data_IF_268880891089
#
_entry.id   IF_268880891089
#
_cell.length_a   1.000
_cell.length_b   1.000
_cell.length_c   1.000
_cell.angle_alpha   90.00
_cell.angle_beta   90.00
_cell.angle_gamma   90.00
#
_symmetry.space_group_name_H-M   'P 1'
#
loop_
_entity.id
_entity.type
_entity.pdbx_description
1 polymer ?
#
# COMPACT_ATOMS: atom_id res chain seq x y z
N UNK A 1 -12.85 -36.69 -26.80
CA UNK A 1 -13.40 -36.41 -25.94
C UNK A 1 -12.40 -35.61 -25.34
N UNK A 2 -11.02 -35.66 -24.81
CA UNK A 2 -10.06 -35.37 -24.21
C UNK A 2 -9.86 -33.88 -24.97
N UNK A 3 -8.88 -34.16 -26.76
CA UNK A 3 -8.89 -32.79 -27.12
C UNK A 3 -9.51 -32.03 -27.39
N UNK A 4 -10.89 -32.44 -27.30
CA UNK A 4 -12.05 -31.06 -27.05
C UNK A 4 -12.18 -30.45 -25.66
N UNK A 5 -11.62 -30.84 -24.59
CA UNK A 5 -11.38 -30.86 -23.25
C UNK A 5 -10.38 -29.47 -23.36
N UNK A 6 -9.01 -30.13 -23.76
CA UNK A 6 -7.94 -29.50 -23.95
C UNK A 6 -7.60 -28.00 -25.09
N UNK A 7 -8.68 -28.33 -26.03
CA UNK A 7 -8.96 -27.26 -26.84
C UNK A 7 -9.42 -25.93 -25.98
N UNK A 8 -10.66 -26.44 -25.08
CA UNK A 8 -11.59 -25.59 -24.82
C UNK A 8 -11.05 -25.20 -22.82
N UNK A 9 -9.81 -25.61 -22.51
CA UNK A 9 -9.21 -25.27 -21.26
C UNK A 9 -8.11 -24.08 -21.80
N UNK A 10 -7.88 -24.23 -23.03
CA UNK A 10 -6.25 -23.51 -23.71
C UNK A 10 -7.11 -22.18 -24.35
N UNK A 11 -8.44 -22.56 -24.56
CA UNK A 11 -9.03 -21.42 -24.90
C UNK A 11 -9.94 -20.17 -23.91
N UNK A 12 -9.61 -21.29 -23.12
CA UNK A 12 -10.34 -20.03 -21.77
C UNK A 12 -8.97 -19.32 -21.01
N UNK A 13 -7.60 -20.48 -20.80
CA UNK A 13 -6.54 -19.50 -20.30
C UNK A 13 -6.40 -18.47 -21.35
N UNK A 14 -6.49 -18.69 -22.43
CA UNK A 14 -6.43 -17.14 -23.11
C UNK A 14 -7.01 -15.87 -22.95
N UNK A 15 -8.39 -16.04 -22.91
CA UNK A 15 -9.26 -15.38 -22.66
C UNK A 15 -9.48 -15.22 -21.41
N UNK A 16 -8.90 -15.49 -20.13
CA UNK A 16 -8.66 -15.06 -18.54
C UNK A 16 -7.47 -13.92 -19.23
N UNK A 17 -5.99 -14.55 -20.11
CA UNK A 17 -4.90 -13.54 -19.82
C UNK A 17 -5.42 -12.03 -20.96
N UNK A 18 -6.07 -12.03 -21.59
CA UNK A 18 -6.69 -11.12 -22.51
C UNK A 18 -7.99 -10.42 -22.18
N UNK A 19 -8.12 -10.64 -20.85
CA UNK A 19 -9.42 -9.62 -19.62
C UNK A 19 -8.44 -9.44 -18.75
N UNK A 20 -7.33 -9.49 -18.35
CA UNK A 20 -6.34 -9.96 -17.05
C UNK A 20 -5.45 -8.45 -18.16
N UNK A 21 -4.94 -8.50 -19.18
CA UNK A 21 -4.51 -7.49 -19.77
C UNK A 21 -4.90 -6.23 -20.12
N UNK A 22 -6.88 -6.55 -20.42
CA UNK A 22 -7.42 -5.26 -20.79
C UNK A 22 -7.53 -4.86 -19.46
N UNK A 23 -7.71 -5.36 -18.26
CA UNK A 23 -7.99 -4.96 -17.01
C UNK A 23 -6.98 -4.38 -16.52
N UNK A 24 -5.10 -4.86 -16.77
CA UNK A 24 -4.18 -4.01 -16.39
C UNK A 24 -4.17 -2.67 -17.21
N UNK A 25 -4.44 -2.65 -18.66
CA UNK A 25 -3.81 -1.23 -19.69
C UNK A 25 -5.07 -0.61 -19.88
N UNK A 26 -6.06 -1.28 -20.11
CA UNK A 26 -7.15 -0.57 -21.10
C UNK A 26 -8.40 -0.56 -20.01
N UNK A 27 -8.69 -0.75 -18.95
CA UNK A 27 -9.94 -0.36 -18.00
C UNK A 27 -8.88 1.37 -17.20
N UNK A 28 -10.36 2.25 -17.22
CA UNK A 28 -9.78 3.36 -16.49
C UNK A 28 -9.45 3.19 -14.86
N UNK A 29 -8.35 4.26 -14.30
CA UNK A 29 -8.53 4.02 -12.95
C UNK A 29 -9.46 5.14 -12.65
N UNK A 30 -9.53 4.40 -11.06
CA UNK A 30 -10.78 5.13 -10.21
C UNK A 30 -10.59 6.29 -10.35
N UNK A 31 -11.57 7.41 -10.19
CA UNK A 31 -11.44 9.02 -9.88
C UNK A 31 -10.71 9.28 -9.06
N UNK A 32 -9.66 10.54 -9.19
CA UNK A 32 -8.44 9.90 -8.47
C UNK A 32 -9.26 11.49 -7.15
N UNK A 33 -9.39 11.17 -6.29
CA UNK A 33 -9.91 11.74 -5.00
C UNK A 33 -9.22 12.39 -4.11
N UNK A 34 -7.80 12.33 -4.53
CA UNK A 34 -6.81 12.72 -3.56
C UNK A 34 -6.57 14.40 -3.20
N UNK A 35 -6.53 14.87 -2.15
CA UNK A 35 -6.38 16.26 -1.65
C UNK A 35 -4.93 16.36 -2.11
N UNK A 36 -5.15 17.79 -3.43
CA UNK A 36 -4.27 18.00 -4.00
C UNK A 36 -3.04 18.69 -3.14
N UNK A 37 -3.52 19.44 -1.97
CA UNK A 37 -2.47 19.96 -0.67
C UNK A 37 -1.34 19.04 -0.34
N UNK A 38 -1.57 17.47 -0.23
CA UNK A 38 -0.46 16.49 -0.17
C UNK A 38 0.94 17.09 -1.29
N UNK A 39 0.63 17.63 -2.28
CA UNK A 39 1.74 17.59 -3.14
C UNK A 39 2.53 19.62 -3.12
N UNK A 40 2.03 20.24 -2.35
CA UNK A 40 1.98 21.71 -2.41
C UNK A 40 3.55 21.93 -1.85
N UNK A 41 3.62 20.77 -0.37
CA UNK A 41 5.11 21.01 0.01
C UNK A 41 5.90 19.41 -0.04
N UNK A 42 7.04 19.41 0.33
CA UNK A 42 7.63 18.02 0.40
C UNK A 42 7.52 17.21 1.71
N UNK A 43 7.06 16.18 1.84
CA UNK A 43 7.15 14.97 2.35
C UNK A 43 8.02 14.90 2.80
N UNK A 44 9.68 15.06 2.53
CA UNK A 44 11.02 14.46 3.09
C UNK A 44 11.41 15.81 4.48
N UNK A 45 10.94 16.60 4.27
CA UNK A 45 10.79 18.02 5.44
C UNK A 45 9.84 17.74 6.65
N UNK A 46 9.61 16.20 6.34
CA UNK A 46 8.45 16.25 7.94
C UNK A 46 9.50 15.43 8.84
N UNK A 47 9.24 15.47 10.02
CA UNK A 47 10.02 14.55 11.13
C UNK A 47 8.69 13.14 11.41
N UNK A 48 9.03 11.89 11.36
CA UNK A 48 8.47 10.73 11.17
C UNK A 48 8.52 10.28 12.56
N UNK A 49 9.14 10.58 13.27
CA UNK A 49 9.17 10.07 14.59
C UNK A 49 7.79 10.99 15.76
N UNK A 50 7.68 11.98 15.15
CA UNK A 50 7.03 12.70 15.64
C UNK A 50 5.18 12.55 15.25
N UNK A 51 4.64 10.76 15.51
CA UNK A 51 3.88 10.47 15.02
C UNK A 51 2.40 11.34 15.36
N UNK A 52 1.06 11.14 14.66
CA UNK A 52 0.13 11.89 15.32
C UNK A 52 -0.21 11.48 16.05
N UNK A 53 -1.23 12.23 17.38
CA UNK A 53 -2.28 10.59 18.45
C UNK A 53 -3.06 10.63 17.90
N UNK A 54 -3.55 9.42 18.03
CA UNK A 54 -4.51 8.62 17.77
C UNK A 54 -5.68 8.82 18.57
N UNK A 55 -6.16 9.50 19.49
CA UNK A 55 -7.16 10.13 20.97
C UNK A 55 -8.65 10.32 20.51
N UNK A 56 -8.86 10.51 19.17
CA UNK A 56 -10.35 10.38 18.46
C UNK A 56 -10.78 11.80 19.01
N UNK A 57 -9.75 13.09 19.31
CA UNK A 57 -10.15 14.65 19.01
C UNK A 57 -10.74 14.84 17.78
N UNK A 58 -9.81 14.62 16.73
CA UNK A 58 -9.65 15.33 15.44
C UNK A 58 -10.27 14.57 14.42
N UNK A 59 -10.21 14.15 13.33
CA UNK A 59 -10.76 13.92 12.21
C UNK A 59 -10.67 12.45 12.49
N UNK A 60 -11.61 12.00 11.86
CA UNK A 60 -11.94 10.53 11.05
C UNK A 60 -11.07 10.26 10.22
N UNK A 61 -10.40 8.63 9.84
CA UNK A 61 -9.81 8.37 8.84
C UNK A 61 -11.16 8.43 7.37
N UNK A 62 -12.57 8.20 7.67
CA UNK A 62 -13.86 8.49 6.29
C UNK A 62 -13.59 10.36 6.32
N UNK A 63 -13.29 11.00 7.31
CA UNK A 63 -13.49 12.50 6.87
C UNK A 63 -12.23 12.96 6.06
N UNK A 64 -11.35 11.80 5.70
CA UNK A 64 -10.17 12.76 4.64
C UNK A 64 -10.39 11.72 3.79
N UNK A 65 -10.52 11.98 1.80
CA UNK A 65 -10.91 11.64 1.16
C UNK A 65 -9.33 10.34 0.99
N UNK A 66 -9.79 9.37 0.02
CA UNK A 66 -9.26 8.22 -0.16
C UNK A 66 -7.59 8.97 -1.33
N UNK A 67 -6.58 8.77 -1.28
CA UNK A 67 -5.18 9.28 -1.85
C UNK A 67 -4.98 8.51 -2.57
N UNK A 68 -4.90 8.87 -4.35
CA UNK A 68 -4.34 7.53 -5.31
C UNK A 68 -2.56 8.18 -6.25
N UNK A 69 -1.97 7.06 -6.36
CA UNK A 69 -1.16 7.83 -7.06
C UNK A 69 -1.16 8.74 -8.32
N UNK A 70 -0.64 9.74 -8.22
CA UNK A 70 -0.68 10.54 -9.49
C UNK A 70 -0.17 9.87 -10.68
N UNK A 71 -0.69 10.00 -12.01
CA UNK A 71 -0.39 9.19 -13.06
C UNK A 71 0.18 7.75 -12.83
N UNK A 72 1.52 8.13 -13.26
CA UNK A 72 2.35 6.59 -13.59
C UNK A 72 3.52 6.82 -12.24
N UNK A 73 3.27 7.78 -11.14
CA UNK A 73 4.01 7.63 -10.07
C UNK A 73 4.22 9.42 -9.61
N UNK A 74 4.07 9.64 -8.20
CA UNK A 74 4.47 11.03 -7.77
C UNK A 74 6.00 11.16 -8.05
N UNK A 75 6.31 12.38 -8.19
CA UNK A 75 7.84 13.09 -8.82
C UNK A 75 8.22 13.90 -7.57
N UNK A 76 7.58 14.02 -6.62
CA UNK A 76 7.91 14.59 -4.53
C UNK A 76 7.25 13.56 -4.02
N UNK A 77 7.74 13.70 -2.84
CA UNK A 77 7.19 12.80 -1.59
C UNK A 77 6.03 13.57 -1.36
N UNK A 78 4.53 12.99 -1.14
CA UNK A 78 3.72 13.49 -0.75
C UNK A 78 3.90 14.01 0.91
N UNK A 79 3.34 15.12 1.21
CA UNK A 79 2.80 15.15 2.66
C UNK A 79 2.17 14.08 3.41
N UNK A 80 1.79 13.79 4.49
CA UNK A 80 1.75 12.94 5.28
C UNK A 80 -0.38 12.89 5.15
N UNK A 81 -0.61 11.81 4.62
CA UNK A 81 -2.03 11.50 3.48
C UNK A 81 -2.96 11.93 5.05
N UNK A 82 -2.36 10.76 6.42
CA UNK A 82 -3.12 10.79 7.30
C UNK A 82 -2.67 11.50 8.85
N UNK A 83 -2.10 13.03 8.12
CA UNK A 83 -1.49 13.75 9.37
C UNK A 83 -2.56 14.53 10.27
N UNK A 84 -3.98 14.57 9.80
CA UNK A 84 -4.54 15.18 10.84
C UNK A 84 -5.45 14.12 11.18
N UNK A 85 -5.29 12.85 11.36
CA UNK A 85 -6.53 11.60 11.60
C UNK A 85 -6.03 11.31 12.96
N UNK A 86 -7.55 11.80 13.73
CA UNK A 86 -7.22 11.44 15.46
C UNK A 86 -7.75 9.54 15.86
N UNK A 87 -8.50 9.49 14.34
CA UNK A 87 -9.12 7.87 14.83
C UNK A 87 -8.10 7.04 15.29
N UNK A 88 -8.27 6.71 16.80
CA UNK A 88 -8.04 5.48 17.68
C UNK A 88 -7.73 4.00 16.35
N UNK A 89 -6.66 3.02 16.21
CA UNK A 89 -6.51 2.03 15.64
C UNK A 89 -7.94 1.23 16.41
N UNK A 90 -8.22 0.46 14.79
CA UNK A 90 -9.40 -0.06 14.66
C UNK A 90 -9.03 -1.37 15.56
N UNK A 91 -9.43 -2.53 16.23
CA UNK A 91 -9.21 -3.80 16.90
C UNK A 91 -8.01 -4.57 15.90
N UNK A 92 -7.19 -5.44 16.56
CA UNK A 92 -6.55 -6.38 15.49
C UNK A 92 -5.86 -5.40 14.69
N UNK A 93 -5.93 -4.43 13.97
CA UNK A 93 -4.43 -3.33 13.81
C UNK A 93 -3.38 -3.39 14.39
N UNK A 94 -2.25 -3.63 14.24
CA UNK A 94 -1.22 -3.60 14.87
C UNK A 94 -0.33 -2.17 14.31
N UNK A 95 0.30 -1.19 15.39
CA UNK A 95 0.32 0.18 15.08
C UNK A 95 1.93 -0.45 14.03
N UNK A 96 1.94 -0.40 13.23
CA UNK A 96 3.24 -0.21 12.37
C UNK A 96 3.75 1.44 11.49
N UNK A 97 2.90 2.05 12.20
CA UNK A 97 3.13 3.78 11.43
C UNK A 97 4.70 4.17 11.98
N UNK A 98 4.84 4.96 11.25
CA UNK A 98 6.82 5.09 11.05
C UNK A 98 7.39 5.43 9.44
N UNK A 99 8.58 6.04 9.36
CA UNK A 99 9.63 5.85 7.99
C UNK A 99 10.00 4.61 8.41
N UNK A 100 10.39 3.63 7.39
CA UNK A 100 10.96 2.26 7.75
C UNK A 100 12.11 2.39 6.42
N UNK A 101 13.56 1.94 7.02
CA UNK A 101 14.46 1.74 6.26
C UNK A 101 15.08 0.37 6.04
N UNK A 102 15.39 0.07 4.64
CA UNK A 102 15.38 -1.60 4.56
C UNK A 102 17.06 -1.66 5.34
N UNK A 103 17.54 -2.62 5.96
CA UNK A 103 18.83 -2.60 6.58
C UNK A 103 19.40 -3.75 5.76
N UNK A 104 18.73 -4.76 5.73
CA UNK A 104 19.51 -6.14 5.23
C UNK A 104 18.24 -6.83 4.03
N UNK A 105 18.23 -7.72 3.47
CA UNK A 105 17.26 -8.15 2.37
C UNK A 105 17.18 -6.73 1.12
N UNK A 106 16.54 -6.47 0.77
CA UNK A 106 16.32 -5.09 -0.41
C UNK A 106 16.89 -3.83 0.88
N UNK A 107 18.48 -4.01 0.66
CA UNK A 107 19.09 -2.37 1.23
C UNK A 107 18.41 -1.24 0.37
N UNK A 108 18.35 -0.16 1.18
CA UNK A 108 17.75 0.82 0.62
C UNK A 108 16.01 1.00 0.30
N UNK A 109 15.55 -0.02 0.61
CA UNK A 109 14.12 0.09 1.02
C UNK A 109 13.75 1.28 1.46
N UNK A 110 12.72 2.15 1.46
CA UNK A 110 12.64 2.81 1.92
C UNK A 110 10.65 3.24 1.97
N UNK A 111 10.13 2.94 2.99
CA UNK A 111 8.54 3.05 2.90
C UNK A 111 7.95 4.50 4.23
N UNK A 112 7.43 4.93 3.82
CA UNK A 112 6.17 5.81 5.19
C UNK A 112 4.76 4.95 5.11
N UNK A 113 4.96 3.94 6.37
CA UNK A 113 3.10 4.06 6.74
C UNK A 113 2.70 4.47 7.74
N UNK A 114 1.60 5.49 7.45
CA UNK A 114 0.48 5.98 8.15
C UNK A 114 -0.59 5.25 8.22
N UNK A 115 -1.18 5.28 9.52
CA UNK A 115 -2.31 4.60 10.18
C UNK A 115 -3.82 5.23 11.04
N UNK A 116 -4.84 4.99 10.72
CA UNK A 116 -5.84 5.64 11.58
C UNK A 116 -7.01 5.18 11.20
N UNK A 117 -7.66 4.43 12.58
CA UNK A 117 -8.68 3.54 12.79
C UNK A 117 -8.19 2.23 12.27
N UNK A 118 -8.88 1.97 10.87
CA UNK A 118 -8.27 0.61 9.64
C UNK A 118 -8.08 1.18 8.79
N UNK A 119 -7.59 2.09 8.65
CA UNK A 119 -6.92 2.38 7.27
C UNK A 119 -5.51 3.24 7.26
N UNK A 120 -4.67 2.36 6.79
CA UNK A 120 -3.89 2.55 6.32
C UNK A 120 -2.85 3.34 4.59
N UNK A 121 -2.23 4.18 4.75
CA UNK A 121 -1.22 4.50 3.68
C UNK A 121 -0.18 4.14 3.59
N UNK A 122 0.24 3.47 2.55
CA UNK A 122 1.72 3.17 2.85
C UNK A 122 2.47 4.10 1.34
N UNK A 123 3.52 4.94 1.65
CA UNK A 123 3.84 5.82 0.63
C UNK A 123 5.36 4.79 0.38
N UNK A 124 5.81 4.72 -0.96
CA UNK A 124 6.95 3.16 -1.14
C UNK A 124 7.38 4.02 -2.65
N UNK A 125 8.73 3.95 -2.94
CA UNK A 125 8.91 3.85 -4.63
C UNK A 125 7.86 4.64 -5.80
N UNK A 126 7.27 6.01 -5.36
CA UNK A 126 6.53 6.46 -6.16
C UNK A 126 5.32 6.76 -5.85
N UNK A 127 4.66 5.63 -5.17
CA UNK A 127 3.32 5.04 -5.37
C UNK A 127 2.96 4.96 -3.80
N UNK A 128 1.53 5.79 -4.04
CA UNK A 128 0.79 5.56 -2.48
C UNK A 128 -0.63 5.06 -2.83
N UNK A 129 0.28 3.78 -1.80
CA UNK A 129 -1.04 2.75 -1.97
C UNK A 129 -1.91 2.99 -0.26
N UNK A 130 -2.82 3.79 -0.38
CA UNK A 130 -3.99 3.74 0.48
C UNK A 130 -4.95 2.42 0.67
N UNK A 131 -5.67 2.39 1.53
CA UNK A 131 -6.25 1.04 1.97
C UNK A 131 -7.41 1.04 3.33
N UNK A 132 -7.77 0.14 3.22
CA UNK A 132 -8.71 -0.12 4.60
C UNK A 132 -8.20 -1.36 4.73
N UNK A 133 -7.89 -1.93 5.80
CA UNK A 133 -7.40 -3.46 6.48
C UNK A 133 -9.03 -4.28 6.56
N UNK A 134 -9.49 -4.12 5.77
CA UNK A 134 -10.90 -5.07 5.93
C UNK A 134 -11.37 -6.22 5.02
N UNK A 135 -9.53 -6.60 3.92
CA UNK A 135 -10.18 -8.00 3.60
C UNK A 135 -10.45 -7.84 2.03
N UNK A 136 -10.91 -6.36 2.05
CA UNK A 136 -12.07 -6.51 0.50
C UNK A 136 -10.88 -5.96 -0.51
N UNK A 137 -11.89 -6.07 -1.91
CA UNK A 137 -10.59 -4.92 -3.20
C UNK A 137 -12.01 -3.88 -3.46
N UNK A 138 -12.85 -3.56 -2.67
CA UNK A 138 -13.82 -2.11 -2.33
C UNK A 138 -12.64 -1.63 -1.44
N UNK A 139 -12.11 -1.66 -0.73
CA UNK A 139 -11.99 -0.63 0.15
C UNK A 139 -10.11 -0.73 -0.07
N UNK A 140 -9.69 -1.47 -0.51
CA UNK A 140 -7.98 -2.09 -1.02
C UNK A 140 -7.68 -1.17 -1.65
N UNK A 141 -6.11 -1.48 -1.68
CA UNK A 141 -5.58 -0.50 -2.67
C UNK A 141 -5.39 -0.73 -3.75
N UNK A 142 -5.70 0.86 -4.89
CA UNK A 142 -6.13 0.98 -6.65
C UNK A 142 -4.55 1.26 -6.68
N UNK A 143 -3.49 0.30 -6.72
CA UNK A 143 -2.38 0.84 -7.23
C UNK A 143 -1.72 0.85 -9.10
N UNK A 144 -0.41 1.04 -8.96
CA UNK A 144 -0.11 1.35 -10.15
C UNK A 144 0.86 0.30 -9.97
N UNK A 145 1.12 -0.76 -11.66
CA UNK A 145 2.28 -1.39 -11.34
C UNK A 145 3.81 -1.09 -11.92
N UNK A 146 5.22 -1.38 -12.34
CA UNK A 146 6.36 -0.93 -12.80
C UNK A 146 6.07 -0.33 -14.01
N UNK A 147 4.82 -1.03 -14.74
CA UNK A 147 4.74 -0.12 -16.45
C UNK A 147 3.25 0.06 -16.43
N UNK A 148 2.92 0.87 -15.23
CA UNK A 148 1.61 2.12 -15.08
C UNK A 148 0.39 1.10 -15.23
N UNK A 149 0.24 -0.29 -14.89
CA UNK A 149 -0.77 -1.47 -14.89
C UNK A 149 -1.65 -1.46 -14.00
N UNK A 150 -2.81 -1.26 -13.88
CA UNK A 150 -3.59 -1.63 -12.85
C UNK A 150 -3.36 -2.59 -11.96
N UNK A 151 -3.20 -2.51 -10.81
CA UNK A 151 -3.32 -3.59 -9.30
C UNK A 151 -4.46 -2.97 -8.59
N UNK A 152 -4.85 -4.18 -7.75
CA UNK A 152 -5.94 -4.30 -7.04
C UNK A 152 -5.88 -5.01 -5.92
N UNK A 153 -5.40 -4.84 -4.77
CA UNK A 153 -5.03 -5.93 -3.88
C UNK A 153 -5.60 -5.57 -2.17
N UNK A 154 -6.53 -6.34 -1.90
CA UNK A 154 -6.98 -6.43 -0.64
C UNK A 154 -6.17 -6.46 0.24
N UNK A 155 -6.12 -6.02 1.46
CA UNK A 155 -5.13 -5.84 2.48
C UNK A 155 -6.00 -6.34 3.79
N UNK A 156 -5.37 -6.87 4.85
CA UNK A 156 -6.08 -7.77 6.52
C UNK A 156 -4.85 -7.67 7.08
N UNK A 157 -5.07 -7.86 8.59
CA UNK A 157 -4.30 -8.56 9.56
C UNK A 157 -4.68 -9.63 9.58
N UNK A 158 -3.86 -10.63 9.79
CA UNK A 158 -3.88 -12.14 10.43
C UNK A 158 -2.43 -12.29 10.97
N UNK A 159 -3.08 -12.89 12.77
CA UNK A 159 -2.17 -12.95 13.37
C UNK A 159 -1.02 -11.61 13.78
N UNK A 160 -1.51 -10.97 13.50
CA UNK A 160 -0.33 -9.43 13.66
C UNK A 160 0.47 -8.93 12.53
N UNK A 161 0.02 -9.91 11.23
CA UNK A 161 1.05 -9.88 9.83
C UNK A 161 -0.36 -9.46 9.19
N UNK A 162 0.33 -7.92 8.26
CA UNK A 162 -0.46 -7.41 7.52
C UNK A 162 -0.37 -8.55 6.03
N UNK A 163 -1.11 -7.94 5.69
CA UNK A 163 -1.11 -9.07 4.38
C UNK A 163 -1.93 -8.49 3.02
N UNK A 164 -1.19 -8.56 1.98
CA UNK A 164 -1.64 -8.00 1.32
C UNK A 164 -1.65 -8.97 -0.35
N UNK A 165 -3.03 -9.71 -0.17
CA UNK A 165 -3.46 -10.36 -1.52
C UNK A 165 -4.09 -9.34 -2.91
N UNK A 166 -3.09 -10.01 -3.88
CA UNK A 166 -3.41 -9.51 -5.25
C UNK A 166 -4.72 -10.27 -5.91
N UNK A 167 -5.23 -8.94 -6.54
CA UNK A 167 -6.77 -9.77 -6.56
C UNK A 167 -7.51 -10.78 -5.25
N UNK A 168 -7.30 -10.10 -4.74
CA UNK A 168 -7.97 -11.29 -3.30
C UNK A 168 -7.35 -12.96 -3.40
N UNK A 169 -6.66 -13.35 -4.28
CA UNK A 169 -6.37 -14.61 -4.62
C UNK A 169 -4.62 -15.10 -4.09
N UNK A 170 -3.85 -14.45 -4.08
CA UNK A 170 -2.88 -15.02 -3.12
C UNK A 170 -1.79 -13.84 -2.62
N UNK A 171 -1.11 -14.30 -1.92
CA UNK A 171 -0.05 -13.13 -0.60
C UNK A 171 0.96 -12.81 -1.74
N UNK A 172 0.94 -11.31 -1.91
CA UNK A 172 1.70 -10.78 -2.89
C UNK A 172 2.88 -9.52 -2.09
N UNK A 173 2.11 -9.35 -0.53
CA UNK A 173 3.01 -8.73 0.48
C UNK A 173 2.99 -8.83 1.35
N UNK A 174 4.11 -9.33 2.48
CA UNK A 174 3.99 -9.24 3.95
C UNK A 174 4.29 -8.00 4.48
N UNK A 175 3.96 -7.23 5.77
CA UNK A 175 4.50 -7.09 6.97
C UNK A 175 4.40 -7.41 8.41
N UNK A 176 5.15 -7.97 8.91
CA UNK A 176 5.27 -8.08 10.46
C UNK A 176 6.23 -7.01 11.34
N UNK A 177 5.75 -6.77 12.32
CA UNK A 177 7.07 -6.43 13.15
C UNK A 177 7.45 -7.60 13.92
N UNK A 178 8.77 -7.36 14.32
CA UNK A 178 9.57 -7.93 15.24
C UNK A 178 10.61 -7.17 16.08
N UNK A 179 10.17 -6.49 17.16
CA UNK A 179 10.52 -5.83 18.31
C UNK A 179 10.41 -4.56 17.68
N UNK A 180 11.80 -3.65 17.80
CA UNK A 180 11.55 -2.54 17.29
C UNK A 180 11.39 -2.57 15.63
N UNK A 181 11.92 -3.30 14.77
CA UNK A 181 12.20 -3.97 13.40
C UNK A 181 10.65 -3.88 12.76
N UNK A 182 10.50 -3.46 11.84
CA UNK A 182 9.80 -4.40 10.91
C UNK A 182 10.23 -5.14 9.57
N UNK A 183 9.68 -6.44 9.51
CA UNK A 183 10.48 -6.74 8.16
C UNK A 183 9.22 -6.95 7.28
N UNK A 184 9.35 -6.73 6.11
CA UNK A 184 8.75 -6.74 4.64
C UNK A 184 9.17 -8.01 3.67
N UNK A 185 8.17 -8.60 3.51
CA UNK A 185 8.40 -9.58 2.53
C UNK A 185 7.77 -9.53 1.33
N UNK A 186 8.64 -9.42 0.36
CA UNK A 186 7.93 -9.15 -0.98
C UNK A 186 7.40 -10.67 -1.78
N UNK A 187 7.00 -11.05 -2.40
CA UNK A 187 6.17 -11.90 -3.31
C UNK A 187 7.83 -12.95 -3.73
N UNK A 188 8.43 -12.83 -3.96
CA UNK A 188 10.05 -13.73 -4.20
C UNK A 188 9.88 -14.21 -2.83
N UNK A 189 9.71 -13.71 -1.92
CA UNK A 189 9.88 -14.25 -0.41
C UNK A 189 11.24 -13.92 0.16
N UNK A 190 11.80 -12.57 -0.48
CA UNK A 190 12.99 -12.18 0.20
C UNK A 190 12.19 -10.84 1.52
N UNK A 191 12.77 -11.65 2.44
CA UNK A 191 12.55 -10.92 3.63
C UNK A 191 13.51 -9.67 3.24
N UNK A 192 12.60 -8.55 3.82
CA UNK A 192 13.66 -7.06 4.19
C UNK A 192 13.47 -6.69 5.54
N UNK A 193 14.17 -6.52 6.27
CA UNK A 193 14.66 -5.90 7.78
C UNK A 193 14.97 -4.91 7.98
N UNK A 194 14.02 -4.09 8.67
CA UNK A 194 13.81 -2.56 8.68
C UNK A 194 13.87 -2.08 10.09
N UNK A 195 14.68 -0.92 9.78
CA UNK A 195 14.56 0.10 11.00
C UNK A 195 13.64 0.99 10.77
N UNK A 196 13.55 1.70 11.51
CA UNK A 196 12.48 3.06 12.05
C UNK A 196 13.57 4.13 11.78
N UNK A 197 13.11 5.26 11.11
CA UNK A 197 13.81 6.54 11.00
C UNK A 197 12.52 7.72 11.13
N UNK A 198 13.59 8.82 11.70
CA UNK A 198 12.85 9.96 11.73
C UNK A 198 12.79 10.74 10.21
N UNK A 199 13.65 11.23 9.46
CA UNK A 199 13.72 11.69 8.19
C UNK A 199 14.35 11.16 6.98
N UNK A 200 13.36 11.41 5.69
CA UNK A 200 14.17 10.70 4.76
C UNK A 200 15.54 10.96 4.98
N UNK A 201 16.73 9.74 4.37
CA UNK A 201 17.85 9.84 4.20
C UNK A 201 18.08 10.99 2.39
N UNK A 202 19.57 11.62 2.38
CA UNK A 202 19.43 12.31 1.66
C UNK A 202 19.53 12.07 0.42
N UNK A 203 19.64 10.95 0.03
CA UNK A 203 19.97 9.99 -1.09
C UNK A 203 18.82 9.29 -1.75
N UNK A 204 17.60 9.80 -1.03
CA UNK A 204 15.97 9.51 -1.98
C UNK A 204 15.55 10.98 -1.89
#
# INVERSE_FOLDING_TARGET
MILRIILSLVGLFFILVACLLVYAFAVPRPLDTTDPSIFLEDGKTVNYCGLPELDGSGKSANDIPKAYTPGCGFSHTPMPILANCTEPLAEGVVDMRGLWHGISGRIGHLERIEQCGNRVVVTAYGTIHDFRVDGTLRNGARDIGAFCNNFNTAIHFDDGVMVFRLFDLFDAVTRRMNGEEMIFTFIDGVETRTKRICQYPDDH
#
